data_IF_422272442478
#
_entry.id   IF_422272442478
#
_cell.length_a   1.000
_cell.length_b   1.000
_cell.length_c   1.000
_cell.angle_alpha   90.00
_cell.angle_beta   90.00
_cell.angle_gamma   90.00
#
_symmetry.space_group_name_H-M   'P 1'
#
loop_
_entity.id
_entity.type
_entity.pdbx_description
1 polymer ?
#
# COMPACT_ATOMS: atom_id res chain seq x y z
N UNK A 1 -8.05 12.71 2.42
CA UNK A 1 -8.73 11.54 2.35
C UNK A 1 -8.33 11.23 0.89
N UNK A 2 -8.63 9.51 0.53
CA UNK A 2 -8.28 9.29 -0.73
C UNK A 2 -9.35 9.56 -1.74
N UNK A 3 -9.01 9.73 -2.64
CA UNK A 3 -10.56 10.06 -3.72
C UNK A 3 -10.77 8.92 -4.30
N UNK A 4 -10.00 8.11 -5.12
CA UNK A 4 -9.98 7.25 -6.38
C UNK A 4 -9.00 5.93 -6.02
N UNK A 5 -8.93 4.85 -6.30
CA UNK A 5 -8.25 4.15 -6.85
C UNK A 5 -7.69 4.42 -8.26
N UNK A 6 -5.90 4.25 -8.64
CA UNK A 6 -5.83 4.93 -9.69
C UNK A 6 -6.22 4.24 -11.12
N UNK A 7 -6.71 4.84 -12.02
CA UNK A 7 -6.92 4.19 -13.33
C UNK A 7 -6.24 4.75 -14.50
N UNK A 8 -5.32 3.71 -14.89
CA UNK A 8 -4.37 4.28 -16.43
C UNK A 8 -5.02 4.53 -17.21
N UNK A 9 -4.18 4.78 -18.41
CA UNK A 9 -5.31 4.83 -20.03
C UNK A 9 -5.79 3.89 -20.27
N UNK A 10 -5.17 2.35 -20.18
CA UNK A 10 -5.28 1.41 -20.72
C UNK A 10 -7.28 1.09 -20.19
N UNK A 11 -7.14 1.83 -19.12
CA UNK A 11 -8.59 1.34 -18.02
C UNK A 11 -8.27 0.85 -16.81
N UNK A 12 -6.85 0.12 -16.81
CA UNK A 12 -6.52 -1.09 -15.22
C UNK A 12 -6.63 -0.32 -14.04
N UNK A 13 -7.51 -0.98 -13.13
CA UNK A 13 -7.16 -0.23 -12.32
C UNK A 13 -6.04 -0.14 -11.54
N UNK A 14 -5.57 0.13 -9.79
CA UNK A 14 -4.23 0.78 -9.19
C UNK A 14 -4.19 -1.05 -8.48
N UNK A 15 -5.32 -2.33 -8.33
CA UNK A 15 -5.37 -2.95 -7.50
C UNK A 15 -4.13 -4.08 -8.06
N UNK A 16 -3.00 -4.66 -7.32
CA UNK A 16 -2.32 -5.22 -8.02
C UNK A 16 -1.60 -4.48 -9.11
N UNK A 17 -1.55 -3.01 -9.09
CA UNK A 17 -0.13 -3.07 -10.46
C UNK A 17 1.02 -3.04 -10.92
N UNK A 18 0.87 -3.63 -12.04
CA UNK A 18 2.31 -4.03 -12.56
C UNK A 18 3.09 -2.94 -12.68
N UNK A 19 4.16 -3.26 -12.33
CA UNK A 19 5.49 -2.60 -12.54
C UNK A 19 6.66 -3.63 -13.42
N UNK A 20 7.61 -2.97 -14.20
CA UNK A 20 9.24 -3.81 -13.93
C UNK A 20 9.71 -4.84 -13.33
N UNK A 21 9.29 -4.28 -11.92
CA UNK A 21 10.04 -4.63 -10.61
C UNK A 21 9.01 -5.47 -9.63
N UNK A 22 7.78 -5.55 -9.95
CA UNK A 22 6.91 -6.57 -9.48
C UNK A 22 5.40 -6.02 -9.49
N UNK A 23 4.81 -5.86 -8.10
CA UNK A 23 3.44 -5.70 -8.34
C UNK A 23 3.46 -4.39 -7.21
N UNK A 24 2.39 -3.45 -7.38
CA UNK A 24 1.93 -2.75 -6.54
C UNK A 24 0.78 -2.92 -5.43
N UNK A 25 0.54 -3.30 -4.25
CA UNK A 25 -0.55 -3.95 -3.66
C UNK A 25 -2.02 -2.93 -4.11
N UNK A 26 -1.71 -1.63 -3.71
CA UNK A 26 -2.93 -0.80 -4.53
C UNK A 26 -2.16 0.48 -4.60
N UNK A 27 -2.05 1.00 -6.04
CA UNK A 27 -2.21 2.29 -6.52
C UNK A 27 -3.38 3.15 -5.99
N UNK A 28 -3.33 4.18 -5.77
CA UNK A 28 -4.45 5.29 -5.59
C UNK A 28 -3.55 7.10 -5.78
N UNK A 29 -4.39 7.73 -6.15
CA UNK A 29 -4.81 9.04 -5.77
C UNK A 29 -5.32 9.31 -5.33
N UNK A 30 -4.78 10.40 -4.37
CA UNK A 30 -5.12 11.69 -2.88
C UNK A 30 -6.34 12.62 -3.84
N UNK A 31 -6.83 13.16 -3.23
CA UNK A 31 -7.57 14.33 -3.43
C UNK A 31 -7.25 15.96 -4.34
N UNK A 32 -6.15 15.75 -3.85
CA UNK A 32 -5.09 16.75 -4.55
C UNK A 32 -4.12 16.49 -6.05
N UNK A 33 -4.41 14.86 -6.58
CA UNK A 33 -4.10 14.47 -7.56
C UNK A 33 -2.70 13.91 -7.12
N UNK A 34 -1.95 13.57 -5.88
CA UNK A 34 -0.65 13.07 -5.16
C UNK A 34 -0.72 11.45 -5.82
N UNK A 35 0.29 10.94 -6.11
CA UNK A 35 -0.23 9.35 -6.11
C UNK A 35 -0.04 8.66 -4.54
N UNK A 36 -0.32 7.90 -3.85
CA UNK A 36 -0.59 6.94 -2.76
C UNK A 36 -0.41 5.46 -3.55
N UNK A 37 0.81 5.28 -2.76
CA UNK A 37 1.48 3.70 -2.71
C UNK A 37 1.28 2.88 -1.53
N UNK A 38 0.16 1.75 -1.66
CA UNK A 38 0.28 1.06 -0.48
C UNK A 38 0.78 -0.32 -0.33
N UNK A 39 1.43 -1.05 0.19
CA UNK A 39 1.98 -2.35 0.87
C UNK A 39 1.02 -2.63 1.86
N UNK A 40 0.83 -3.95 1.47
CA UNK A 40 -0.08 -4.79 2.83
C UNK A 40 0.55 -5.97 3.35
N UNK A 41 0.45 -5.87 4.25
CA UNK A 41 0.88 -7.16 5.33
C UNK A 41 0.20 -8.35 6.27
N UNK A 42 0.28 -9.21 6.07
CA UNK A 42 -0.57 -10.36 6.67
C UNK A 42 0.12 -11.01 7.81
N UNK A 43 1.60 -10.73 7.46
CA UNK A 43 2.43 -11.54 8.81
C UNK A 43 3.49 -10.59 9.30
N UNK A 44 4.09 -10.94 10.19
CA UNK A 44 5.46 -9.91 10.77
C UNK A 44 6.99 -9.94 9.78
N UNK A 45 7.40 -8.71 8.79
CA UNK A 45 8.57 -8.67 8.19
C UNK A 45 8.55 -7.47 7.67
N UNK A 46 8.59 -6.66 8.72
CA UNK A 46 8.94 -5.48 9.52
C UNK A 46 10.03 -4.56 7.59
N UNK A 47 11.01 -5.14 7.80
CA UNK A 47 12.19 -4.67 7.06
C UNK A 47 12.04 -5.27 5.18
N UNK A 48 11.26 -5.85 5.01
CA UNK A 48 10.94 -6.18 3.59
C UNK A 48 10.22 -5.26 2.93
N UNK A 49 9.17 -4.65 3.70
CA UNK A 49 8.05 -4.03 3.43
C UNK A 49 8.56 -2.27 3.29
N UNK A 50 9.46 -1.72 3.82
CA UNK A 50 10.13 -0.32 3.55
C UNK A 50 10.58 -0.80 2.22
N UNK A 51 11.55 -1.66 2.14
CA UNK A 51 12.59 -1.46 0.65
C UNK A 51 11.67 -1.78 -0.11
N UNK A 52 10.22 -3.04 -0.28
CA UNK A 52 9.55 -2.50 -1.43
C UNK A 52 8.79 -0.88 -1.69
N UNK A 53 8.26 -0.77 -0.65
CA UNK A 53 7.73 0.27 -0.77
C UNK A 53 8.27 1.54 -1.55
N UNK A 54 9.43 1.82 -0.93
CA UNK A 54 10.72 2.44 -1.74
C UNK A 54 10.88 2.08 -3.07
N UNK A 55 11.23 1.00 -3.18
CA UNK A 55 10.99 0.52 -4.77
C UNK A 55 9.68 1.18 -5.62
N UNK A 56 8.95 1.00 -5.08
CA UNK A 56 7.52 0.79 -5.62
C UNK A 56 7.43 2.84 -5.96
N UNK A 57 7.66 2.98 -4.70
CA UNK A 57 7.33 5.04 -4.68
C UNK A 57 8.30 5.39 -5.82
N UNK A 58 9.35 5.05 -6.26
CA UNK A 58 10.40 5.65 -6.83
C UNK A 58 10.22 5.10 -8.31
N UNK A 59 9.51 3.80 -8.92
CA UNK A 59 9.37 3.46 -9.97
C UNK A 59 7.83 4.38 -10.02
N UNK A 60 7.14 4.69 -9.57
CA UNK A 60 5.67 5.69 -9.35
C UNK A 60 5.81 6.89 -9.82
N UNK A 61 7.41 7.84 -9.24
CA UNK A 61 8.31 9.16 -9.40
C UNK A 61 8.42 9.05 -10.35
N UNK A 62 9.12 8.04 -11.25
CA UNK A 62 10.15 7.86 -12.23
C UNK A 62 9.08 8.17 -13.77
N UNK A 63 8.03 7.13 -13.35
CA UNK A 63 7.45 6.22 -14.64
C UNK A 63 5.97 7.86 -14.79
N UNK A 64 5.48 7.49 -13.54
CA UNK A 64 3.67 8.42 -14.08
C UNK A 64 3.84 9.36 -13.39
N UNK A 65 4.43 9.67 -11.72
CA UNK A 65 4.04 10.59 -11.07
C UNK A 65 4.17 12.37 -11.81
N UNK A 66 4.78 12.42 -12.60
CA UNK A 66 4.91 13.31 -14.03
C UNK A 66 5.07 14.99 -12.92
N UNK A 67 5.75 14.76 -11.63
CA UNK A 67 6.54 16.06 -11.16
C UNK A 67 5.58 15.92 -9.48
N UNK A 68 4.32 15.10 -9.59
CA UNK A 68 3.65 14.95 -8.55
C UNK A 68 4.36 14.26 -7.30
N UNK A 69 3.45 14.27 -6.21
CA UNK A 69 4.22 13.93 -5.01
C UNK A 69 3.75 12.21 -5.04
N UNK A 70 4.38 11.42 -4.59
CA UNK A 70 4.21 10.28 -3.95
C UNK A 70 4.48 9.66 -2.91
N UNK A 71 3.36 9.44 -2.40
CA UNK A 71 3.44 9.08 -0.64
C UNK A 71 3.45 7.34 -0.21
N UNK A 72 3.26 6.82 0.53
CA UNK A 72 4.07 5.33 0.91
C UNK A 72 3.09 5.23 2.47
N UNK A 73 1.91 4.37 2.11
CA UNK A 73 1.26 3.89 3.38
C UNK A 73 1.99 2.34 3.11
N UNK A 74 2.15 1.69 4.31
CA UNK A 74 2.22 0.15 4.94
C UNK A 74 1.32 -0.25 5.52
N UNK A 75 0.68 -1.10 5.18
CA UNK A 75 -0.90 -1.30 6.09
C UNK A 75 -0.50 -2.62 6.41
N UNK A 76 -0.68 -3.12 8.21
CA UNK A 76 0.06 -4.37 8.78
C UNK A 76 -0.79 -4.41 9.96
N UNK A 77 -0.61 -5.88 10.15
CA UNK A 77 -1.08 -6.74 11.58
C UNK A 77 -0.70 -6.06 12.68
N UNK A 78 0.35 -6.00 12.69
CA UNK A 78 1.48 -5.63 13.38
C UNK A 78 2.79 -4.71 13.27
N UNK A 79 3.25 -3.61 13.55
CA UNK A 79 3.89 -2.67 13.50
C UNK A 79 4.84 -2.73 14.76
N UNK A 80 6.41 -3.56 14.28
CA UNK A 80 6.96 -3.51 15.14
C UNK A 80 8.29 -2.33 15.52
N UNK A 81 8.72 -2.07 16.68
CA UNK A 81 9.44 -0.63 16.49
C UNK A 81 10.54 -0.94 15.75
N UNK A 82 11.15 -1.91 14.85
CA UNK A 82 12.10 -1.48 13.89
C UNK A 82 11.41 -1.30 12.78
N UNK A 83 10.28 -1.18 12.34
CA UNK A 83 9.58 -0.53 11.01
C UNK A 83 9.50 0.54 11.26
N UNK A 84 9.08 0.86 12.76
CA UNK A 84 9.15 2.55 13.30
C UNK A 84 10.01 3.31 12.98
N UNK A 85 10.86 3.14 13.71
CA UNK A 85 12.03 3.91 13.58
C UNK A 85 12.77 3.68 11.95
N UNK A 86 13.08 2.87 11.31
CA UNK A 86 12.81 2.66 10.18
C UNK A 86 12.00 3.77 8.93
N UNK A 87 10.85 3.77 9.46
CA UNK A 87 9.68 4.81 8.65
C UNK A 87 9.99 6.15 8.80
N UNK A 88 10.58 6.33 10.49
CA UNK A 88 10.55 7.56 10.74
C UNK A 88 11.44 8.48 9.98
N UNK A 89 12.60 7.96 9.56
CA UNK A 89 13.28 8.39 8.72
C UNK A 89 13.20 9.14 7.07
N UNK A 90 11.74 8.56 6.77
CA UNK A 90 10.89 8.62 5.55
C UNK A 90 9.92 9.30 5.62
N UNK A 91 9.95 11.10 5.95
CA UNK A 91 8.44 11.51 5.75
C UNK A 91 7.12 10.90 4.93
N UNK A 92 7.47 10.73 3.84
CA UNK A 92 6.86 10.26 2.92
C UNK A 92 5.96 9.18 3.24
N UNK A 93 6.04 8.46 3.85
CA UNK A 93 5.82 6.78 4.37
C UNK A 93 5.06 6.73 5.66
N UNK A 94 4.00 6.65 5.73
CA UNK A 94 3.07 6.37 6.89
C UNK A 94 2.82 5.16 7.04
N UNK A 95 2.81 4.32 8.68
CA UNK A 95 2.39 3.47 9.03
C UNK A 95 0.91 2.96 9.85
N UNK A 96 -0.04 2.35 9.04
CA UNK A 96 -0.84 1.85 9.64
C UNK A 96 -0.94 0.38 10.25
N UNK A 97 -1.53 -0.07 11.73
CA UNK A 97 -1.72 -1.01 11.67
C UNK A 97 -3.24 -1.31 11.57
N UNK A 98 -3.60 -2.73 11.02
CA UNK A 98 -5.13 -2.87 11.17
C UNK A 98 -5.40 -4.12 12.23
N UNK A 99 -6.58 -4.05 12.96
CA UNK A 99 -7.32 -5.37 13.38
C UNK A 99 -7.99 -5.87 12.58
N UNK A 100 -8.28 -7.45 12.47
CA UNK A 100 -9.37 -8.25 12.33
C UNK A 100 -10.15 -8.29 13.63
N UNK A 101 -11.84 -8.69 13.95
CA UNK A 101 -12.77 -8.78 14.73
C UNK A 101 -13.20 -9.79 13.38
N UNK A 102 -13.75 -10.79 13.60
CA UNK A 102 -14.33 -12.06 12.93
C UNK A 102 -14.87 -13.00 14.07
N UNK A 103 -16.60 -12.88 13.93
CA UNK A 103 -17.58 -13.49 14.62
C UNK A 103 -17.99 -14.83 13.52
N UNK A 104 -17.52 -16.20 13.82
CA UNK A 104 -17.89 -17.16 13.34
C UNK A 104 -19.46 -18.02 13.88
N UNK A 105 -20.21 -18.10 12.78
CA UNK A 105 -21.08 -19.05 13.16
C UNK A 105 -21.14 -19.95 12.30
N UNK A 106 -21.56 -21.26 12.81
CA UNK A 106 -21.48 -22.78 12.18
C UNK A 106 -23.38 -22.43 11.14
N UNK A 107 -23.08 -23.31 10.39
CA UNK A 107 -23.77 -23.21 9.28
C UNK A 107 -24.95 -24.53 8.94
N UNK A 108 -26.06 -24.88 9.99
CA UNK A 108 -26.54 -26.38 10.05
C UNK A 108 -26.56 -26.25 8.43
N UNK A 109 -26.34 -27.96 7.57
CA UNK A 109 -26.94 -28.24 6.20
C UNK A 109 -28.48 -29.26 6.66
N UNK A 110 -29.65 -28.46 6.00
CA UNK A 110 -30.81 -29.22 5.88
C UNK A 110 -30.26 -30.34 5.09
N UNK A 111 -30.70 -31.72 5.67
CA UNK A 111 -30.94 -32.79 5.13
C UNK A 111 -32.11 -32.88 4.27
#
# INVERSE_FOLDING_TARGET
MFKLIYIDETGRDGVEYPTDIGYIDILAVDEEGNFVVFELKVSRGADRALGQILRYMGWVRKNIAKGRKVKGVIVAKNVDKRLEYAASMIPQVSLFEYKLDFKIKEVSLEE
#
